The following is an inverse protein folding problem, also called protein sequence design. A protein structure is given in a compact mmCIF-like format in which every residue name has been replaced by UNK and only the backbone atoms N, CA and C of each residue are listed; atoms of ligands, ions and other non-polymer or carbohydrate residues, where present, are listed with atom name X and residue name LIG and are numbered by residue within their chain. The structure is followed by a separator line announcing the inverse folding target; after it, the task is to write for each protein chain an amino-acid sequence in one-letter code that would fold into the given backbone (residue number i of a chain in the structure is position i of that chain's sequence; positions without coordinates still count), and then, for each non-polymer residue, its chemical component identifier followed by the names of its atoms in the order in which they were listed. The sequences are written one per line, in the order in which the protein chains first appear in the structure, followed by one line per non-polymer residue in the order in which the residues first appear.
data_IF_902959914594
#
_entry.id   IF_902959914594
#
_cell.length_a   1.000
_cell.length_b   1.000
_cell.length_c   1.000
_cell.angle_alpha   90.00
_cell.angle_beta   90.00
_cell.angle_gamma   90.00
#
_symmetry.space_group_name_H-M   'P 1'
#
loop_
_entity.id
_entity.type
_entity.pdbx_description
1 polymer ?
#
# COMPACT_ATOMS: atom_id res chain seq x y z
N UNK A 1 5.60 -13.08 12.73
CA UNK A 1 4.86 -11.65 14.03
C UNK A 1 3.50 -12.35 14.32
N UNK A 2 3.14 -11.65 15.24
CA UNK A 2 2.29 -11.80 16.12
C UNK A 2 1.12 -11.25 15.09
N UNK A 3 -0.44 -11.60 15.22
CA UNK A 3 -1.53 -10.87 14.77
C UNK A 3 -1.92 -9.65 15.05
N UNK A 4 -2.22 -8.68 15.01
CA UNK A 4 -3.09 -7.43 15.75
C UNK A 4 -3.77 -7.58 16.17
N UNK A 5 -4.98 -8.33 15.48
CA UNK A 5 -6.11 -8.44 15.69
C UNK A 5 -6.42 -9.52 16.92
N UNK A 6 -5.99 -10.22 17.48
CA UNK A 6 -5.52 -11.67 17.99
C UNK A 6 -5.33 -10.98 19.61
N UNK A 7 -3.71 -9.90 19.11
CA UNK A 7 -3.16 -9.22 20.71
C UNK A 7 -4.12 -8.25 21.37
N UNK A 8 -4.84 -7.59 20.43
CA UNK A 8 -5.85 -6.18 20.47
C UNK A 8 -7.38 -7.02 21.57
N UNK A 9 -7.49 -8.45 21.18
CA UNK A 9 -8.63 -9.21 21.82
C UNK A 9 -8.48 -10.13 23.16
N UNK A 10 -6.92 -10.35 23.00
CA UNK A 10 -6.63 -11.34 23.88
C UNK A 10 -6.02 -10.62 24.99
N UNK A 11 -5.26 -9.90 24.77
CA UNK A 11 -4.61 -8.50 25.54
C UNK A 11 -5.29 -8.07 26.47
N UNK A 12 -5.31 -7.76 27.93
CA UNK A 12 -6.30 -6.91 28.78
C UNK A 12 -5.36 -5.74 29.22
N UNK A 13 -5.58 -4.41 29.44
CA UNK A 13 -4.91 -3.75 29.88
C UNK A 13 -4.16 -2.42 28.23
N UNK A 14 -4.11 -2.77 27.21
CA UNK A 14 -3.44 -2.25 26.25
C UNK A 14 -4.11 -0.69 26.10
N UNK A 15 -2.75 0.02 25.94
CA UNK A 15 -3.41 1.42 25.83
C UNK A 15 -2.96 1.63 24.34
N UNK A 16 -1.77 0.93 23.64
CA UNK A 16 -1.49 1.63 22.60
C UNK A 16 -0.60 0.15 21.42
N UNK A 17 -1.19 0.17 20.41
CA UNK A 17 -0.08 -0.79 19.42
C UNK A 17 0.58 0.14 18.81
N UNK A 18 2.00 -0.66 18.42
CA UNK A 18 2.65 0.29 17.43
C UNK A 18 3.36 -1.31 15.96
N UNK A 19 3.34 -0.85 15.22
CA UNK A 19 3.99 -1.57 13.95
C UNK A 19 4.75 -0.86 13.52
N UNK A 20 6.08 -1.49 13.71
CA UNK A 20 7.31 -1.10 13.36
C UNK A 20 7.90 -1.69 12.06
N UNK A 21 8.39 -0.89 10.88
CA UNK A 21 8.97 -1.43 10.03
C UNK A 21 10.08 -0.57 9.77
N UNK A 22 11.10 -0.98 9.09
CA UNK A 22 12.23 -0.38 8.64
C UNK A 22 12.63 -0.82 7.28
N UNK A 23 13.02 -0.06 6.38
CA UNK A 23 13.18 -0.13 5.08
C UNK A 23 12.13 -0.49 4.30
N UNK A 24 11.02 -0.26 4.76
CA UNK A 24 9.41 -0.82 4.46
C UNK A 24 9.50 -2.46 4.42
N UNK A 25 10.04 -3.05 5.64
CA UNK A 25 9.89 -4.37 6.12
C UNK A 25 9.40 -4.46 7.39
N UNK A 26 8.35 -5.09 8.31
CA UNK A 26 8.01 -5.38 9.22
C UNK A 26 8.41 -6.02 9.93
N UNK A 27 9.16 -5.01 10.88
CA UNK A 27 10.18 -6.16 12.24
C UNK A 27 9.63 -5.97 13.64
N UNK A 28 8.66 -5.56 13.81
CA UNK A 28 7.98 -5.53 15.41
C UNK A 28 6.37 -5.05 15.30
N UNK A 29 5.46 -5.91 16.34
CA UNK A 29 4.71 -5.11 17.01
C UNK A 29 5.08 -5.03 18.80
N UNK A 30 4.87 -3.99 18.66
CA UNK A 30 4.64 -3.31 19.96
C UNK A 30 3.59 -2.69 20.94
N UNK A 31 2.85 -3.40 21.87
CA UNK A 31 2.08 -3.17 22.86
C UNK A 31 2.64 -2.31 23.79
N UNK A 32 1.83 -1.45 24.41
CA UNK A 32 2.28 -0.48 25.27
C UNK A 32 0.99 -0.91 26.65
N UNK A 33 1.55 -1.54 27.55
CA UNK A 33 0.80 -1.84 28.85
C UNK A 33 0.28 -0.53 29.91
N UNK A 34 -0.72 -0.68 30.17
CA UNK A 34 -1.02 0.02 31.74
C UNK A 34 -1.86 -0.07 32.83
N UNK A 35 -1.40 0.40 33.86
CA UNK A 35 -2.42 -0.12 34.89
C UNK A 35 -3.81 0.77 34.94
N UNK A 36 -5.13 0.76 35.63
CA UNK A 36 -6.04 1.26 35.69
C UNK A 36 -7.15 0.46 34.86
N UNK A 37 -8.31 1.17 34.10
CA UNK A 37 -9.34 0.35 33.43
C UNK A 37 -8.80 0.64 32.00
N UNK A 38 -8.95 -0.39 31.05
CA UNK A 38 -8.67 -1.01 30.10
C UNK A 38 -9.03 0.50 28.73
N UNK A 39 -8.96 0.82 27.47
CA UNK A 39 -9.46 1.06 26.70
C UNK A 39 -9.58 -0.41 25.97
N UNK A 40 -11.56 -0.04 25.52
CA UNK A 40 -11.64 -0.57 24.46
C UNK A 40 -10.98 -1.10 23.43
N UNK A 41 -11.26 -2.47 22.58
CA UNK A 41 -10.26 -3.51 21.92
C UNK A 41 -10.14 -2.47 20.51
N UNK A 42 -11.45 -1.84 19.96
CA UNK A 42 -11.48 -0.49 19.02
C UNK A 42 -11.27 0.84 19.07
N UNK A 43 -11.58 1.18 20.42
CA UNK A 43 -10.51 2.51 20.16
C UNK A 43 -9.15 2.86 20.67
N UNK A 44 -8.39 1.37 20.93
CA UNK A 44 -6.64 1.73 21.38
C UNK A 44 -5.82 2.21 19.85
N UNK A 45 -5.62 3.58 19.83
CA UNK A 45 -4.73 3.92 19.08
C UNK A 45 -3.43 2.73 18.55
N UNK A 46 -3.64 2.68 16.80
CA UNK A 46 -2.64 1.81 16.10
C UNK A 46 -1.80 2.42 15.51
N UNK A 47 -0.40 2.87 15.78
CA UNK A 47 0.87 3.64 15.62
C UNK A 47 1.50 2.47 14.40
N UNK A 48 1.02 2.77 12.99
CA UNK A 48 1.91 2.73 12.12
C UNK A 48 3.07 3.15 11.56
N UNK A 49 4.26 3.00 11.86
CA UNK A 49 6.01 3.56 11.83
C UNK A 49 6.78 2.94 10.82
N UNK A 50 6.93 3.51 9.76
CA UNK A 50 8.42 2.89 8.41
C UNK A 50 9.22 3.70 8.75
N UNK A 51 10.41 3.16 9.11
CA UNK A 51 11.90 4.01 9.10
C UNK A 51 12.45 3.53 7.94
N UNK A 52 12.68 4.97 7.16
CA UNK A 52 13.19 4.94 5.66
C UNK A 52 14.65 5.09 5.54
N UNK A 53 15.53 5.44 6.92
CA UNK A 53 16.96 6.39 6.25
C UNK A 53 16.29 7.53 6.51
N UNK A 54 15.44 8.23 6.47
CA UNK A 54 15.26 9.54 6.35
C UNK A 54 15.33 10.15 7.63
N UNK A 55 15.71 11.66 8.48
CA UNK A 55 15.15 12.01 9.84
C UNK A 55 13.80 11.43 10.21
N UNK A 56 12.80 11.99 9.17
CA UNK A 56 11.29 11.37 9.80
C UNK A 56 10.59 10.61 9.44
N UNK A 57 10.20 9.69 10.23
CA UNK A 57 9.46 8.50 9.80
C UNK A 57 8.17 8.24 8.70
N UNK A 58 8.02 7.37 8.33
CA UNK A 58 6.76 7.60 7.78
C UNK A 58 5.71 7.24 8.79
N UNK A 59 4.43 7.93 9.26
CA UNK A 59 4.01 8.19 10.32
C UNK A 59 2.00 7.78 9.98
N UNK A 60 1.50 6.49 10.34
CA UNK A 60 -0.02 6.64 10.49
C UNK A 60 -0.65 6.33 11.70
N UNK A 61 -1.92 7.00 12.28
CA UNK A 61 -2.32 6.74 13.65
C UNK A 61 -3.63 6.32 13.43
N UNK A 62 -4.04 5.50 13.72
CA UNK A 62 -5.47 5.26 13.60
C UNK A 62 -6.46 3.98 14.62
N UNK A 63 -7.16 4.08 14.65
CA UNK A 63 -8.21 3.08 15.67
C UNK A 63 -9.11 2.22 14.71
N UNK A 64 -9.30 0.70 15.32
CA UNK A 64 -10.36 0.10 14.75
C UNK A 64 -11.20 0.14 14.71
N UNK A 65 -12.29 1.05 15.17
CA UNK A 65 -13.36 1.81 15.40
C UNK A 65 -13.38 2.71 14.09
N UNK A 66 -12.62 3.83 13.89
CA UNK A 66 -12.21 4.73 12.82
C UNK A 66 -11.84 3.67 11.23
N UNK A 67 -11.17 2.69 11.22
CA UNK A 67 -11.01 1.85 9.94
C UNK A 67 -12.32 1.26 9.36
N UNK A 68 -13.26 0.90 10.35
CA UNK A 68 -14.49 0.29 10.36
C UNK A 68 -15.86 1.64 9.90
N UNK A 69 -15.98 2.97 10.31
CA UNK A 69 -16.72 3.94 10.43
C UNK A 69 -15.80 4.81 8.96
N UNK A 70 -14.78 4.91 9.01
CA UNK A 70 -14.69 5.49 7.68
C UNK A 70 -14.73 4.96 5.92
N UNK A 71 -14.92 6.11 5.50
CA UNK A 71 -15.20 5.61 3.84
C UNK A 71 -14.22 5.35 2.97
N UNK A 72 -13.67 4.45 2.08
CA UNK A 72 -12.73 4.46 1.21
C UNK A 72 -13.51 4.27 -0.29
N UNK A 73 -13.62 5.18 -1.19
CA UNK A 73 -13.69 5.13 -2.66
C UNK A 73 -13.39 4.32 -3.03
N UNK A 74 -14.08 3.69 -4.33
CA UNK A 74 -13.20 2.68 -5.20
C UNK A 74 -13.44 3.27 -6.29
N UNK A 75 -11.95 3.31 -7.86
CA UNK A 75 -12.78 3.84 -8.89
C UNK A 75 -11.65 3.04 -9.58
N UNK A 76 -12.40 2.81 -10.95
CA UNK A 76 -11.74 2.13 -12.00
C UNK A 76 -10.55 2.78 -13.03
N UNK A 77 -10.46 3.94 -12.44
CA UNK A 77 -9.83 5.17 -13.27
C UNK A 77 -8.89 5.47 -12.48
N UNK A 78 -7.41 5.50 -13.41
CA UNK A 78 -6.72 5.67 -12.71
C UNK A 78 -5.81 7.29 -12.73
N UNK A 79 -5.35 7.98 -11.99
CA UNK A 79 -5.33 9.62 -12.10
C UNK A 79 -3.49 9.64 -12.25
N UNK A 80 -3.39 11.20 -11.85
CA UNK A 80 -1.96 11.30 -12.61
C UNK A 80 -0.52 10.75 -11.35
N UNK A 81 -1.46 9.70 -9.88
CA UNK A 81 -0.65 9.46 -9.40
C UNK A 81 -0.82 8.21 -8.58
N UNK A 82 -0.24 7.16 -8.63
CA UNK A 82 0.10 5.60 -7.74
C UNK A 82 0.78 5.91 -6.83
N UNK A 83 -0.18 5.57 -5.23
CA UNK A 83 0.49 5.18 -4.41
C UNK A 83 0.28 3.75 -3.86
N UNK A 84 1.57 2.85 -2.83
CA UNK A 84 1.37 1.62 -2.47
C UNK A 84 2.00 2.24 -0.91
N UNK A 85 0.91 1.59 0.24
CA UNK A 85 1.30 2.32 1.28
C UNK A 85 2.76 1.21 2.03
N UNK A 86 3.22 1.81 2.88
CA UNK A 86 4.38 1.43 3.29
C UNK A 86 4.14 -0.51 4.06
N UNK A 87 5.03 -1.12 4.77
CA UNK A 87 4.80 -2.66 5.37
C UNK A 87 3.83 -2.52 6.46
N UNK A 88 3.87 -0.99 7.25
CA UNK A 88 3.46 -1.39 8.55
C UNK A 88 1.71 -1.15 8.57
N UNK A 89 1.50 0.02 7.43
CA UNK A 89 0.06 0.23 7.18
C UNK A 89 -0.73 -1.02 6.92
N UNK A 90 0.09 -1.61 5.62
CA UNK A 90 -0.72 -3.07 5.14
C UNK A 90 -0.51 -3.86 6.19
N UNK A 91 0.50 -4.09 7.00
CA UNK A 91 0.36 -5.30 8.36
C UNK A 91 -1.08 -4.61 9.43
N UNK A 92 -0.99 -3.05 9.53
CA UNK A 92 -2.01 -2.82 10.10
C UNK A 92 -3.47 -3.21 9.50
N UNK A 93 -3.82 -2.65 8.20
CA UNK A 93 -4.98 -3.15 8.05
C UNK A 93 -5.77 -2.09 7.50
N UNK A 94 -4.87 -0.70 7.65
CA UNK A 94 -5.40 0.91 7.79
C UNK A 94 -5.81 1.03 6.40
N UNK A 95 -6.96 0.60 5.92
CA UNK A 95 -6.38 0.74 4.30
C UNK A 95 -7.92 1.83 4.18
N UNK A 96 -9.01 1.99 5.12
CA UNK A 96 -10.14 3.00 5.02
C UNK A 96 -9.56 4.18 5.45
N UNK A 97 -9.22 4.01 7.05
CA UNK A 97 -7.83 5.08 7.40
C UNK A 97 -7.46 5.63 7.06
N UNK A 98 -6.76 4.79 5.94
CA UNK A 98 -5.55 5.90 4.86
C UNK A 98 -6.21 6.65 3.55
N UNK A 99 -7.24 5.83 3.19
CA UNK A 99 -7.93 6.63 1.99
C UNK A 99 -8.81 7.67 2.06
N UNK A 100 -9.29 7.81 3.42
CA UNK A 100 -10.10 9.13 4.27
C UNK A 100 -9.57 9.89 4.60
N UNK A 101 -8.20 9.73 5.35
CA UNK A 101 -7.19 10.74 5.64
C UNK A 101 -6.06 11.36 4.63
N UNK A 102 -5.55 11.18 3.65
CA UNK A 102 -5.29 11.42 2.23
C UNK A 102 -6.15 11.57 0.98
N UNK A 103 -7.08 11.37 1.17
CA UNK A 103 -7.94 11.65 0.46
C UNK A 103 -7.88 11.25 -1.19
N UNK A 104 -7.93 9.63 -0.83
CA UNK A 104 -7.12 8.87 -2.43
C UNK A 104 -8.29 7.98 -2.55
N UNK A 105 -8.50 7.67 -4.23
CA UNK A 105 -9.43 6.76 -4.09
C UNK A 105 -8.26 5.17 -3.70
N UNK A 106 -9.14 4.04 -4.07
CA UNK A 106 -8.33 2.44 -3.48
C UNK A 106 -8.91 1.80 -5.22
N UNK A 107 -7.81 1.73 -5.81
CA UNK A 107 -8.04 1.05 -7.34
C UNK A 107 -8.90 -0.65 -7.13
N UNK A 108 -9.13 -0.96 -5.94
CA UNK A 108 -9.68 -2.31 -5.76
C UNK A 108 -9.72 -2.75 -4.42
N UNK A 109 -10.77 -3.45 -3.55
CA UNK A 109 -10.58 -3.71 -2.61
C UNK A 109 -9.47 -4.47 -2.06
N UNK A 110 -8.89 -5.52 -2.89
CA UNK A 110 -8.13 -6.23 -2.96
C UNK A 110 -6.43 -6.31 -3.24
N UNK A 111 -6.35 -4.72 -4.27
CA UNK A 111 -4.97 -4.20 -4.49
C UNK A 111 -4.36 -3.32 -3.52
N UNK A 112 -4.76 -3.05 -2.72
CA UNK A 112 -3.80 -2.15 -1.92
C UNK A 112 -3.40 -1.13 -2.21
N UNK A 113 -4.01 -0.84 -3.68
CA UNK A 113 -3.16 0.47 -4.77
C UNK A 113 -4.05 1.65 -4.54
N UNK A 114 -3.39 2.89 -4.33
CA UNK A 114 -4.31 4.12 -4.39
C UNK A 114 -4.14 5.50 -5.43
N UNK A 115 -4.41 6.37 -5.66
CA UNK A 115 -4.45 6.70 -6.91
C UNK A 115 -5.38 8.37 -6.32
N UNK A 116 -4.66 9.39 -7.30
CA UNK A 116 -4.82 10.78 -6.72
C UNK A 116 -4.54 11.66 -7.68
N UNK A 117 -5.12 12.67 -8.40
CA UNK A 117 -4.62 13.93 -9.07
C UNK A 117 -3.40 14.67 -8.74
N UNK A 118 -3.90 14.99 -7.52
CA UNK A 118 -3.00 15.90 -6.46
C UNK A 118 -1.58 14.86 -5.99
N UNK A 119 0.01 15.03 -5.85
CA UNK A 119 1.06 14.53 -5.57
C UNK A 119 0.60 15.04 -3.82
N UNK A 120 1.06 13.84 -3.06
CA UNK A 120 1.08 14.00 -1.65
C UNK A 120 2.25 13.35 -1.25
N UNK A 121 3.22 14.46 -0.92
CA UNK A 121 4.43 14.04 0.27
C UNK A 121 4.25 13.27 1.30
N UNK A 122 3.53 13.76 2.30
CA UNK A 122 3.69 12.85 3.40
C UNK A 122 2.84 11.74 3.01
N UNK A 123 2.30 11.06 2.29
CA UNK A 123 1.74 9.79 1.58
C UNK A 123 2.89 8.92 2.69
N UNK A 124 2.27 7.20 3.11
CA UNK A 124 3.13 6.81 4.44
C UNK A 124 3.33 5.47 3.73
N UNK A 125 4.30 5.68 2.15
CA UNK A 125 4.45 4.65 1.33
C UNK A 125 5.02 5.32 -0.01
N UNK A 126 4.80 4.14 -0.72
CA UNK A 126 5.96 4.68 -2.02
C UNK A 126 5.07 5.57 -3.13
N UNK A 127 5.62 6.74 -3.52
CA UNK A 127 4.89 7.39 -4.27
C UNK A 127 4.98 7.19 -5.90
N UNK A 128 4.18 7.29 -6.75
CA UNK A 128 4.88 7.54 -8.36
C UNK A 128 3.86 8.38 -9.23
N UNK A 129 4.31 8.73 -10.39
CA UNK A 129 3.94 9.73 -11.23
C UNK A 129 3.36 8.36 -12.03
N UNK A 130 1.89 8.21 -12.31
CA UNK A 130 1.93 6.91 -13.84
C UNK A 130 2.12 7.66 -14.72
N UNK A 131 2.87 7.42 -16.04
CA UNK A 131 3.47 7.73 -16.89
C UNK A 131 2.41 6.96 -18.18
N UNK A 132 2.16 5.52 -18.03
CA UNK A 132 1.14 5.16 -19.13
C UNK A 132 0.44 3.94 -18.46
N UNK A 133 -0.70 3.49 -19.24
CA UNK A 133 -1.18 2.06 -19.00
C UNK A 133 -1.63 1.35 -19.91
N UNK A 134 -1.97 0.33 -19.56
CA UNK A 134 -2.60 -0.53 -21.15
C UNK A 134 -3.74 -2.13 -20.24
N UNK A 135 -4.09 -2.80 -21.45
CA UNK A 135 -4.25 -3.65 -20.68
C UNK A 135 -3.54 -4.96 -21.14
N UNK A 136 -3.59 -6.27 -20.78
CA UNK A 136 -2.56 -7.42 -21.08
C UNK A 136 -2.77 -8.21 -22.27
N UNK A 137 -3.02 -7.31 -23.15
CA UNK A 137 -3.37 -7.03 -25.01
C UNK A 137 -1.63 -7.72 -25.57
N UNK A 138 -1.40 -8.44 -25.97
CA UNK A 138 0.11 -8.56 -26.96
C UNK A 138 0.60 -7.47 -27.24
N UNK A 139 -0.31 -6.81 -28.21
CA UNK A 139 -0.02 -5.62 -28.84
C UNK A 139 0.25 -4.33 -27.77
N UNK A 140 -0.67 -4.16 -27.06
CA UNK A 140 -0.50 -2.70 -26.03
C UNK A 140 0.57 -2.90 -25.56
N UNK A 141 0.58 -4.15 -24.47
CA UNK A 141 2.29 -4.59 -23.86
C UNK A 141 3.46 -4.19 -24.34
N UNK A 142 3.07 -4.59 -26.05
CA UNK A 142 4.38 -4.68 -26.80
C UNK A 142 4.63 -3.32 -27.29
N UNK A 143 3.70 -2.25 -27.52
CA UNK A 143 4.25 -0.92 -27.35
C UNK A 143 4.28 -0.29 -26.14
N UNK A 144 3.85 -0.36 -25.61
CA UNK A 144 4.21 0.17 -23.96
C UNK A 144 5.38 -0.26 -23.69
N UNK A 145 5.93 -1.00 -23.96
CA UNK A 145 7.12 -1.26 -23.35
C UNK A 145 8.24 -1.49 -24.08
N UNK A 146 8.20 -0.80 -25.44
CA UNK A 146 8.95 -1.23 -26.57
C UNK A 146 10.89 -0.75 -26.23
N UNK A 147 10.90 0.53 -25.50
CA UNK A 147 12.13 0.71 -24.61
C UNK A 147 12.36 0.35 -23.52
N UNK A 148 11.78 -0.71 -22.98
CA UNK A 148 12.06 -1.17 -22.00
C UNK A 148 12.79 -2.20 -21.83
N UNK A 149 13.95 -2.46 -21.44
CA UNK A 149 14.36 -3.82 -21.29
C UNK A 149 15.08 -4.05 -19.44
N UNK A 150 14.79 -3.55 -18.61
CA UNK A 150 14.63 -3.24 -17.17
C UNK A 150 13.52 -2.71 -16.44
N UNK A 151 12.57 -3.27 -15.48
CA UNK A 151 11.65 -2.61 -14.77
C UNK A 151 12.01 -3.29 -13.54
N UNK A 152 11.12 -2.29 -12.57
CA UNK A 152 10.93 -3.19 -10.89
C UNK A 152 9.19 -3.13 -11.09
N UNK A 153 9.08 -4.30 -10.96
CA UNK A 153 7.54 -5.03 -11.18
C UNK A 153 7.11 -5.75 -9.81
N UNK A 154 5.81 -4.57 -9.93
CA UNK A 154 5.23 -5.57 -8.48
C UNK A 154 3.92 -5.73 -9.04
N UNK A 155 3.11 -7.25 -8.08
CA UNK A 155 2.11 -7.54 -8.35
C UNK A 155 0.97 -7.45 -7.36
N UNK A 156 -0.02 -6.63 -7.60
CA UNK A 156 -1.05 -6.44 -6.41
C UNK A 156 -2.67 -7.12 -6.97
N UNK A 157 -3.32 -8.07 -6.37
CA UNK A 157 -4.65 -8.65 -6.90
C UNK A 157 -4.36 -9.07 -8.33
N UNK A 158 -3.89 -9.75 -8.52
CA UNK A 158 -3.49 -10.04 -10.12
C UNK A 158 -3.29 -11.29 -9.85
N UNK A 159 -3.38 -12.50 -11.52
CA UNK A 159 -3.49 -13.46 -11.45
C UNK A 159 -1.88 -14.39 -11.85
N UNK A 160 -0.96 -13.65 -11.35
CA UNK A 160 0.22 -13.89 -11.96
C UNK A 160 1.18 -13.95 -10.75
N UNK A 161 2.18 -14.33 -10.71
CA UNK A 161 3.56 -13.69 -9.83
C UNK A 161 4.51 -13.02 -10.88
N UNK A 162 5.26 -12.64 -9.78
CA UNK A 162 6.32 -11.45 -10.08
C UNK A 162 7.06 -12.60 -11.56
N UNK A 163 7.39 -13.60 -11.21
CA UNK A 163 8.47 -14.28 -11.75
C UNK A 163 7.74 -14.57 -13.47
N UNK A 164 6.65 -15.10 -12.92
CA UNK A 164 5.69 -15.65 -14.11
C UNK A 164 5.84 -14.27 -15.34
N UNK A 165 5.24 -12.91 -14.58
CA UNK A 165 4.91 -11.78 -15.52
C UNK A 165 6.26 -11.27 -16.14
N UNK A 166 7.49 -11.77 -14.90
CA UNK A 166 8.49 -11.16 -15.33
C UNK A 166 9.05 -11.65 -16.75
N UNK A 167 9.05 -13.29 -16.79
CA UNK A 167 9.41 -13.99 -18.14
C UNK A 167 8.34 -13.50 -19.10
N UNK A 168 7.02 -13.67 -19.30
CA UNK A 168 6.77 -13.37 -20.01
C UNK A 168 6.59 -11.81 -20.50
N UNK A 169 6.97 -10.64 -20.07
CA UNK A 169 7.28 -9.70 -20.57
C UNK A 169 8.55 -9.34 -21.20
N UNK A 170 9.45 -10.35 -20.59
CA UNK A 170 10.99 -10.18 -21.10
C UNK A 170 12.24 -9.23 -20.20
N UNK A 171 10.99 -8.83 -19.23
CA UNK A 171 12.41 -7.46 -19.02
C UNK A 171 13.47 -8.29 -17.71
N UNK A 172 14.39 -7.61 -17.77
CA UNK A 172 15.22 -7.95 -16.12
C UNK A 172 14.86 -7.05 -15.03
N UNK A 173 15.30 -7.59 -13.57
CA UNK A 173 15.31 -6.42 -12.40
C UNK A 173 15.90 -4.77 -13.11
N UNK A 174 15.61 -4.23 -12.09
CA UNK A 174 15.87 -2.60 -12.00
C UNK A 174 15.59 -1.45 -12.88
N UNK A 175 16.49 -0.31 -13.23
CA UNK A 175 16.47 0.70 -13.95
C UNK A 175 15.65 1.41 -13.12
N UNK A 176 15.10 2.43 -14.11
CA UNK A 176 14.33 3.81 -13.18
C UNK A 176 12.61 3.78 -13.47
N UNK A 177 12.70 2.32 -14.20
CA UNK A 177 10.78 2.48 -14.65
C UNK A 177 10.04 1.56 -13.59
N UNK A 178 8.98 1.87 -13.17
CA UNK A 178 8.55 0.72 -11.94
C UNK A 178 7.04 0.30 -12.86
N UNK A 179 6.19 -0.85 -12.99
CA UNK A 179 5.62 -1.81 -13.03
C UNK A 179 4.68 -2.21 -12.10
N UNK A 180 3.89 -1.49 -12.47
CA UNK A 180 2.07 -2.56 -11.55
C UNK A 180 1.75 -3.21 -12.31
N UNK A 181 1.23 -4.38 -11.73
CA UNK A 181 0.05 -5.31 -12.37
C UNK A 181 -0.86 -5.46 -11.22
N UNK A 182 -1.94 -5.15 -11.97
CA UNK A 182 -2.99 -5.19 -10.73
C UNK A 182 -4.22 -5.61 -11.59
N UNK A 183 -5.55 -5.71 -10.64
CA UNK A 183 -7.03 -5.74 -11.60
C UNK A 183 -7.60 -4.10 -10.52
N UNK A 184 -8.59 -3.66 -11.41
CA UNK A 184 -9.03 -2.39 -11.29
C UNK A 184 -10.55 -2.43 -10.03
N UNK A 185 -11.11 -1.62 -10.05
CA UNK A 185 -12.82 -1.57 -9.34
C UNK A 185 -13.54 -2.62 -10.11
N UNK A 186 -13.57 -1.78 -12.05
CA UNK A 186 -14.26 -3.02 -12.59
C UNK A 186 -13.84 -4.23 -13.38
N UNK A 187 -12.92 -5.06 -12.19
CA UNK A 187 -12.61 -6.33 -12.23
C UNK A 187 -11.43 -6.44 -13.57
N UNK A 188 -11.13 -5.40 -14.95
CA UNK A 188 -9.95 -4.81 -15.48
C UNK A 188 -9.06 -5.00 -14.83
N UNK A 189 -7.65 -5.91 -15.69
CA UNK A 189 -6.52 -6.18 -15.16
C UNK A 189 -5.35 -5.34 -16.07
N UNK A 190 -5.10 -4.52 -15.49
CA UNK A 190 -3.90 -3.31 -16.17
C UNK A 190 -2.47 -3.62 -15.64
N UNK A 191 -1.61 -3.28 -16.40
CA UNK A 191 -0.54 -2.90 -16.23
C UNK A 191 -0.18 -1.54 -16.25
N UNK A 192 0.47 -0.99 -15.30
CA UNK A 192 1.14 0.49 -15.00
C UNK A 192 2.03 -0.06 -15.46
N UNK A 193 2.49 2.05 -16.01
CA UNK A 193 3.79 1.76 -16.02
C UNK A 193 3.95 3.75 -15.04
N UNK A 194 4.88 3.67 -14.23
CA UNK A 194 5.29 4.73 -13.19
C UNK A 194 6.97 5.04 -13.46
N UNK A 195 7.11 6.47 -12.61
CA UNK A 195 8.25 6.86 -12.43
C UNK A 195 7.86 7.23 -10.71
N UNK A 196 9.12 6.99 -10.29
CA UNK A 196 9.27 7.34 -8.96
C UNK A 196 9.27 8.62 -8.70
N UNK A 197 8.53 9.17 -7.46
CA UNK A 197 8.45 10.57 -7.28
C UNK A 197 9.40 11.21 -6.02
N UNK A 198 10.46 10.94 -5.79
CA UNK A 198 11.22 11.35 -4.59
C UNK A 198 11.23 10.64 -3.61
#
# INVERSE_FOLDING_TARGET
MLDLTLALNDLKHVREAHIVSVGNECKELLLLLGQGEGVPADDIPIHCVNFTGVPAPQALVFTRRQEKERACPYTPQLKSYLYEPNASVLKAGAFRSLSSLYKVEKLHPNSHLYTSDHFLPDFPGRKFRITSSCGFGKKEVKEMLAAEKKANLTVRNFPATVTELRKRLKLAEGGGTYLFATTLADEKKVLIRCQATG
#
